data_IF_285216100440
#
_entry.id   IF_285216100440
#
_cell.length_a   1.000
_cell.length_b   1.000
_cell.length_c   1.000
_cell.angle_alpha   90.00
_cell.angle_beta   90.00
_cell.angle_gamma   90.00
#
_symmetry.space_group_name_H-M   'P 1'
#
loop_
_entity.id
_entity.type
_entity.pdbx_description
1 polymer ?
#
# COMPACT_ATOMS: atom_id res chain seq x y z
N UNK A 1 3.98 -5.81 -13.02
CA UNK A 1 4.69 -5.81 -14.72
C UNK A 1 5.95 -6.26 -14.64
N UNK A 2 7.07 -6.66 -15.66
CA UNK A 2 8.39 -6.79 -15.64
C UNK A 2 8.64 -5.62 -16.64
N UNK A 3 10.12 -5.07 -16.41
CA UNK A 3 10.06 -4.13 -16.86
C UNK A 3 12.10 -4.78 -17.34
N UNK A 4 12.19 -4.78 -18.62
CA UNK A 4 13.73 -5.21 -19.14
C UNK A 4 14.25 -4.35 -20.07
N UNK A 5 15.54 -4.48 -19.62
CA UNK A 5 16.69 -3.59 -20.29
C UNK A 5 18.24 -4.37 -21.04
N UNK A 6 17.52 -4.49 -22.28
CA UNK A 6 19.11 -5.62 -23.10
C UNK A 6 18.21 -6.59 -23.79
N UNK A 7 18.66 -7.45 -24.79
CA UNK A 7 18.27 -8.44 -25.90
C UNK A 7 18.42 -9.61 -24.65
N UNK A 8 19.48 -9.95 -24.04
CA UNK A 8 19.20 -11.64 -23.29
C UNK A 8 18.13 -10.90 -22.16
N UNK A 9 17.97 -9.75 -21.59
CA UNK A 9 17.17 -9.40 -20.54
C UNK A 9 15.80 -9.67 -21.03
N UNK A 10 15.21 -8.81 -22.37
CA UNK A 10 13.84 -8.65 -23.24
C UNK A 10 13.15 -10.75 -23.22
N UNK A 11 14.69 -11.37 -23.23
CA UNK A 11 14.03 -13.09 -23.54
C UNK A 11 13.40 -13.54 -22.06
N UNK A 12 14.57 -13.07 -21.36
CA UNK A 12 14.39 -13.33 -19.74
C UNK A 12 13.15 -13.09 -19.35
N UNK A 13 12.64 -11.73 -19.49
CA UNK A 13 11.71 -11.40 -19.14
C UNK A 13 10.47 -11.94 -19.29
N UNK A 14 10.00 -12.74 -20.69
CA UNK A 14 8.89 -12.92 -21.46
C UNK A 14 9.37 -14.54 -20.65
N UNK A 15 10.01 -15.31 -20.26
CA UNK A 15 9.95 -16.35 -19.79
C UNK A 15 9.38 -16.16 -18.90
N UNK A 16 10.13 -15.15 -17.73
CA UNK A 16 9.44 -15.15 -16.45
C UNK A 16 7.70 -15.08 -16.76
N UNK A 17 7.68 -13.86 -17.49
CA UNK A 17 5.79 -13.93 -17.53
C UNK A 17 5.21 -15.03 -17.53
N UNK A 18 5.66 -15.27 -18.85
CA UNK A 18 4.90 -16.48 -19.07
C UNK A 18 4.98 -17.86 -18.14
N UNK A 19 6.24 -18.04 -17.21
CA UNK A 19 6.27 -18.95 -16.42
C UNK A 19 5.39 -18.79 -15.14
N UNK A 20 5.35 -17.13 -14.62
CA UNK A 20 4.41 -16.66 -13.89
C UNK A 20 2.91 -16.71 -14.15
N UNK A 21 2.12 -16.58 -15.07
CA UNK A 21 1.19 -17.04 -15.69
C UNK A 21 0.22 -18.17 -15.50
N UNK A 22 1.56 -19.21 -15.92
CA UNK A 22 1.30 -20.64 -16.46
C UNK A 22 1.17 -21.23 -15.03
N UNK A 23 2.36 -21.20 -14.51
CA UNK A 23 2.34 -21.88 -13.18
C UNK A 23 1.64 -20.97 -11.47
N UNK A 24 1.62 -19.98 -11.62
CA UNK A 24 0.98 -18.63 -10.32
C UNK A 24 -0.30 -17.66 -10.64
N UNK A 25 -0.82 -17.88 -12.01
CA UNK A 25 -1.85 -17.06 -12.42
C UNK A 25 -1.56 -15.49 -12.26
N UNK A 26 -0.14 -15.35 -12.55
CA UNK A 26 0.02 -13.92 -12.43
C UNK A 26 0.46 -13.41 -13.80
N UNK A 27 -0.58 -12.44 -14.39
CA UNK A 27 -0.39 -11.61 -15.55
C UNK A 27 0.83 -10.84 -15.36
N UNK A 28 1.29 -11.08 -15.79
CA UNK A 28 2.67 -9.77 -16.00
C UNK A 28 2.82 -9.04 -17.41
N UNK A 29 2.91 -7.65 -17.13
CA UNK A 29 2.86 -6.68 -18.47
C UNK A 29 4.16 -6.81 -18.43
N UNK A 30 4.64 -7.23 -19.95
CA UNK A 30 6.21 -7.06 -20.36
C UNK A 30 6.11 -5.98 -21.05
N UNK A 31 7.30 -4.66 -20.52
CA UNK A 31 7.91 -3.73 -20.95
C UNK A 31 9.49 -3.34 -21.12
N UNK A 32 9.66 -2.36 -22.18
CA UNK A 32 11.17 -1.76 -22.10
C UNK A 32 11.45 -0.96 -20.81
N UNK A 33 12.40 -0.89 -20.62
CA UNK A 33 12.52 -0.07 -18.95
C UNK A 33 12.99 1.02 -19.54
N UNK A 34 12.75 1.51 -21.17
CA UNK A 34 12.80 3.19 -21.57
C UNK A 34 11.71 3.75 -21.38
N UNK A 35 10.28 3.28 -21.20
CA UNK A 35 8.59 2.90 -20.94
C UNK A 35 8.38 3.12 -19.95
N UNK A 36 9.47 3.27 -18.43
CA UNK A 36 9.18 2.50 -17.05
C UNK A 36 8.41 3.68 -16.55
N UNK A 37 8.10 4.72 -17.20
CA UNK A 37 7.15 6.07 -16.50
C UNK A 37 5.92 5.37 -16.71
N UNK A 38 5.91 4.84 -17.81
CA UNK A 38 4.14 4.28 -18.10
C UNK A 38 3.56 3.49 -17.33
N UNK A 39 4.40 3.19 -15.89
CA UNK A 39 3.55 1.71 -15.31
C UNK A 39 3.35 3.00 -13.91
N UNK A 40 3.67 4.31 -14.09
CA UNK A 40 2.77 5.05 -12.89
C UNK A 40 2.97 4.85 -11.43
N UNK A 41 3.68 4.66 -11.20
CA UNK A 41 4.02 3.34 -9.96
C UNK A 41 4.11 4.50 -8.78
N UNK A 42 4.14 5.81 -9.38
CA UNK A 42 3.59 7.09 -7.87
C UNK A 42 2.16 7.04 -7.68
N UNK A 43 1.07 6.87 -8.72
CA UNK A 43 -0.36 6.68 -8.37
C UNK A 43 -0.87 5.42 -7.61
N UNK A 44 -0.77 4.32 -8.24
CA UNK A 44 -1.18 3.18 -7.55
C UNK A 44 0.05 2.17 -7.31
N UNK A 45 -0.25 1.57 -5.96
CA UNK A 45 0.48 0.07 -5.73
C UNK A 45 0.80 -1.06 -6.66
N UNK A 46 2.10 -0.74 -6.83
CA UNK A 46 2.64 -2.05 -7.92
C UNK A 46 3.57 -2.88 -7.50
N UNK A 47 3.71 -4.23 -8.41
CA UNK A 47 4.57 -4.66 -8.19
C UNK A 47 5.85 -4.80 -9.36
N UNK A 48 6.73 -4.72 -9.23
CA UNK A 48 7.64 -4.73 -10.22
C UNK A 48 8.86 -5.42 -10.44
N UNK A 49 9.05 -6.54 -11.46
CA UNK A 49 9.88 -7.21 -11.55
C UNK A 49 11.04 -6.45 -13.10
N UNK A 50 12.20 -5.71 -12.52
CA UNK A 50 13.53 -5.43 -13.76
C UNK A 50 14.65 -6.38 -13.83
N UNK A 51 15.11 -6.53 -14.81
CA UNK A 51 15.68 -7.39 -15.63
C UNK A 51 16.69 -6.65 -16.27
N UNK A 52 17.80 -6.47 -15.79
CA UNK A 52 18.95 -5.44 -16.25
C UNK A 52 20.02 -5.98 -17.03
N UNK A 53 20.42 -5.92 -18.18
CA UNK A 53 21.59 -6.18 -18.48
C UNK A 53 22.74 -4.92 -18.37
N UNK A 54 24.02 -5.93 -17.86
CA UNK A 54 25.23 -4.88 -18.04
C UNK A 54 26.22 -5.04 -19.17
N UNK A 55 26.51 -3.88 -19.43
CA UNK A 55 27.03 -3.91 -20.86
C UNK A 55 28.69 -3.70 -20.21
N UNK A 56 29.80 -3.45 -21.21
CA UNK A 56 30.93 -3.01 -21.28
C UNK A 56 31.39 -1.70 -20.04
N UNK A 57 32.06 -1.52 -19.35
CA UNK A 57 32.51 -0.69 -18.73
C UNK A 57 31.25 0.07 -17.31
N UNK A 58 30.55 -1.22 -17.36
CA UNK A 58 29.77 -1.42 -16.05
C UNK A 58 28.38 -0.68 -16.35
N UNK A 59 28.19 0.02 -17.70
CA UNK A 59 27.12 0.58 -18.02
C UNK A 59 25.20 -0.23 -18.30
N UNK A 60 24.53 0.22 -17.90
CA UNK A 60 23.33 -0.46 -18.04
C UNK A 60 23.15 -0.51 -19.54
N UNK A 61 22.50 -1.88 -20.08
CA UNK A 61 22.45 -1.55 -21.92
C UNK A 61 21.82 -0.18 -21.94
N UNK A 62 21.75 0.19 -23.28
CA UNK A 62 20.90 1.24 -23.55
C UNK A 62 19.47 1.61 -23.30
N UNK A 63 18.16 0.80 -23.33
CA UNK A 63 17.07 0.23 -22.97
C UNK A 63 16.88 0.60 -21.61
N UNK A 64 18.13 0.15 -20.57
CA UNK A 64 18.38 0.83 -19.33
C UNK A 64 18.65 1.89 -18.58
N UNK A 65 19.34 2.76 -19.57
CA UNK A 65 20.02 3.71 -19.04
C UNK A 65 18.99 4.72 -18.80
N UNK A 66 18.15 5.04 -19.14
CA UNK A 66 17.18 6.08 -18.86
C UNK A 66 16.44 5.91 -17.44
N UNK A 67 16.30 4.75 -17.13
CA UNK A 67 15.74 4.12 -15.72
C UNK A 67 16.65 4.30 -15.10
N UNK A 68 17.78 3.70 -15.24
CA UNK A 68 18.83 3.50 -14.16
C UNK A 68 19.22 5.03 -13.81
N UNK A 69 19.36 5.87 -14.27
CA UNK A 69 19.77 7.60 -14.29
C UNK A 69 19.13 8.09 -13.58
N UNK A 70 17.59 7.45 -13.69
CA UNK A 70 15.90 8.63 -13.18
C UNK A 70 16.41 8.37 -11.83
N UNK A 71 16.19 6.83 -11.50
CA UNK A 71 16.21 6.42 -9.71
C UNK A 71 18.09 6.52 -9.09
N UNK A 72 18.73 6.59 -9.68
CA UNK A 72 20.23 6.86 -8.82
C UNK A 72 19.91 8.31 -8.82
N UNK A 73 19.68 9.31 -9.77
CA UNK A 73 19.51 10.43 -9.54
C UNK A 73 18.43 11.10 -8.47
N UNK A 74 17.56 10.54 -8.49
CA UNK A 74 16.28 10.56 -7.23
C UNK A 74 17.31 10.53 -5.92
N UNK A 75 17.70 9.25 -5.76
CA UNK A 75 18.60 8.94 -4.46
C UNK A 75 19.77 9.83 -4.41
N UNK A 76 20.39 10.02 -5.19
CA UNK A 76 21.18 11.41 -4.58
C UNK A 76 20.59 13.01 -4.63
N UNK A 77 19.50 13.26 -5.07
CA UNK A 77 18.89 14.82 -4.81
C UNK A 77 18.28 14.61 -3.11
N UNK A 78 18.12 13.73 -2.48
CA UNK A 78 17.90 13.45 -0.83
C UNK A 78 16.77 13.94 -0.62
N UNK A 79 16.11 14.29 -1.53
CA UNK A 79 14.46 15.57 -0.74
C UNK A 79 13.59 14.45 -0.80
N UNK A 80 13.58 12.75 -1.61
CA UNK A 80 12.68 12.05 -1.59
C UNK A 80 12.66 10.62 -1.32
N UNK A 81 13.15 10.42 -0.07
CA UNK A 81 13.54 9.44 0.37
C UNK A 81 12.09 8.52 0.56
N UNK A 82 10.93 8.56 0.47
CA UNK A 82 9.94 7.84 0.76
C UNK A 82 9.40 7.99 -0.68
N UNK A 83 9.65 8.44 -2.14
CA UNK A 83 9.10 8.41 -3.12
C UNK A 83 8.30 7.16 -3.53
N UNK A 84 8.67 5.70 -2.90
CA UNK A 84 8.23 4.10 -3.19
C UNK A 84 7.53 3.77 -2.30
N UNK A 85 7.74 4.54 -1.06
CA UNK A 85 6.93 4.12 0.05
C UNK A 85 5.65 3.90 0.32
N UNK A 86 5.02 2.51 0.36
CA UNK A 86 3.90 1.66 -0.28
C UNK A 86 3.47 1.86 -0.74
N UNK A 87 4.28 2.17 -2.32
CA UNK A 87 3.89 2.26 -3.72
C UNK A 87 4.35 1.13 -4.63
N UNK A 88 5.43 0.80 -4.18
CA UNK A 88 6.17 0.06 -5.35
C UNK A 88 6.68 -1.00 -4.81
N UNK A 89 6.31 -2.07 -4.88
CA UNK A 89 6.97 -3.87 -4.65
C UNK A 89 8.23 -3.96 -5.38
N UNK A 90 9.27 -4.69 -5.73
CA UNK A 90 10.57 -4.77 -6.51
C UNK A 90 11.10 -5.94 -6.57
N UNK A 91 11.35 -6.75 -7.32
CA UNK A 91 13.03 -7.47 -7.43
C UNK A 91 13.53 -7.19 -8.74
N UNK A 92 15.16 -7.18 -8.24
CA UNK A 92 15.89 -7.23 -9.59
C UNK A 92 16.84 -8.55 -9.48
N UNK A 93 16.83 -8.70 -10.99
CA UNK A 93 17.67 -9.52 -11.35
C UNK A 93 18.61 -8.69 -12.73
N UNK A 94 19.72 -8.99 -12.44
CA UNK A 94 20.78 -8.01 -13.19
C UNK A 94 21.64 -9.50 -14.20
N UNK A 95 21.75 -8.86 -15.11
CA UNK A 95 22.52 -10.33 -16.09
C UNK A 95 24.05 -9.46 -16.61
N UNK A 96 24.65 -10.50 -16.20
CA UNK A 96 26.13 -9.61 -16.71
C UNK A 96 26.87 -10.50 -16.94
N UNK A 97 28.35 -10.28 -17.80
CA UNK A 97 29.20 -10.90 -18.00
C UNK A 97 30.76 -11.08 -17.79
N UNK A 98 31.46 -11.90 -17.28
CA UNK A 98 32.53 -11.56 -16.79
C UNK A 98 33.52 -11.93 -17.50
N UNK A 99 32.90 -12.42 -19.15
CA UNK A 99 34.66 -12.15 -20.03
C UNK A 99 34.38 -10.87 -20.61
N UNK A 100 33.68 -9.75 -20.32
CA UNK A 100 33.26 -8.04 -20.56
C UNK A 100 34.24 -7.34 -19.94
N UNK A 101 34.78 -7.79 -18.52
CA UNK A 101 35.58 -7.71 -17.30
C UNK A 101 37.14 -7.68 -17.82
N UNK A 102 37.59 -6.22 -17.89
CA UNK A 102 39.03 -6.52 -17.85
C UNK A 102 40.46 -7.05 -17.00
N UNK A 103 39.65 -7.53 -15.95
CA UNK A 103 40.69 -8.64 -14.74
C UNK A 103 39.54 -9.22 -14.24
N UNK A 104 40.33 -10.53 -15.05
CA UNK A 104 39.30 -12.11 -15.08
C UNK A 104 39.53 -12.87 -14.31
N UNK A 105 40.75 -12.70 -13.77
CA UNK A 105 41.21 -13.62 -12.47
C UNK A 105 40.32 -13.27 -11.08
N UNK A 106 39.89 -12.38 -10.57
CA UNK A 106 39.50 -12.09 -9.42
C UNK A 106 37.85 -11.71 -9.95
N UNK A 107 37.06 -11.68 -10.76
CA UNK A 107 35.83 -11.34 -11.43
C UNK A 107 34.67 -12.39 -11.26
N UNK A 108 34.04 -11.98 -10.45
CA UNK A 108 32.46 -12.69 -10.05
C UNK A 108 31.10 -12.32 -10.81
N UNK A 109 30.24 -12.93 -10.87
CA UNK A 109 28.66 -12.19 -11.01
C UNK A 109 28.41 -11.01 -10.97
N UNK A 110 28.73 -10.47 -9.03
CA UNK A 110 28.79 -9.61 -8.67
C UNK A 110 29.57 -7.82 -9.25
N UNK A 111 30.82 -9.01 -9.77
CA UNK A 111 31.61 -7.89 -10.13
C UNK A 111 31.11 -6.95 -12.14
N UNK A 112 30.24 -8.17 -12.69
CA UNK A 112 29.91 -7.37 -13.78
C UNK A 112 28.19 -7.29 -13.69
N UNK A 113 27.54 -6.99 -12.81
CA UNK A 113 26.32 -6.71 -12.58
C UNK A 113 26.32 -5.44 -11.55
N UNK A 114 26.35 -4.46 -11.97
CA UNK A 114 26.60 -2.62 -11.53
C UNK A 114 25.86 -1.90 -11.63
N UNK A 115 24.72 -2.50 -12.83
CA UNK A 115 23.46 -1.46 -13.48
C UNK A 115 22.67 -2.03 -12.70
N UNK A 116 22.33 -3.25 -12.08
CA UNK A 116 21.67 -4.10 -11.37
C UNK A 116 21.65 -3.69 -10.18
N UNK A 117 22.59 -3.44 -9.61
CA UNK A 117 23.33 -2.87 -7.85
C UNK A 117 22.93 -1.61 -7.77
N UNK A 118 23.46 -0.84 -8.76
CA UNK A 118 23.13 0.48 -9.05
C UNK A 118 21.38 0.82 -8.50
N UNK A 119 20.98 -0.31 -9.69
CA UNK A 119 19.39 0.07 -9.82
C UNK A 119 19.04 -0.18 -8.15
N UNK A 120 18.93 -1.24 -7.81
CA UNK A 120 18.45 -1.70 -6.08
C UNK A 120 18.68 -1.16 -5.63
N UNK A 121 19.53 -0.67 -5.41
CA UNK A 121 20.35 0.24 -3.97
C UNK A 121 19.62 1.84 -4.49
N UNK A 122 19.02 2.24 -5.08
CA UNK A 122 18.28 3.44 -5.60
C UNK A 122 17.04 2.78 -5.18
N UNK A 123 15.71 2.00 -5.65
CA UNK A 123 14.72 1.53 -5.05
C UNK A 123 14.82 1.86 -4.11
N UNK A 124 15.69 0.85 -3.34
CA UNK A 124 15.54 0.53 -1.21
C UNK A 124 15.83 2.00 -0.93
N UNK A 125 16.39 3.04 -1.57
CA UNK A 125 16.59 4.36 -1.28
C UNK A 125 15.74 4.97 -1.29
N UNK A 126 14.77 4.69 -2.13
CA UNK A 126 13.22 5.84 -2.42
C UNK A 126 12.56 5.37 -1.23
N UNK A 127 12.34 4.15 -0.76
CA UNK A 127 11.49 3.61 -0.05
C UNK A 127 10.81 1.95 -0.74
N UNK A 128 11.18 1.89 -1.82
CA UNK A 128 11.15 0.95 -2.26
C UNK A 128 10.57 -0.55 -1.59
N UNK A 129 9.73 -1.26 -1.98
CA UNK A 129 9.67 -2.74 -0.92
C UNK A 129 10.40 -3.54 -1.68
N UNK A 130 11.75 -4.44 -1.49
CA UNK A 130 12.38 -5.66 -2.36
C UNK A 130 11.68 -6.75 -1.65
N UNK A 131 10.98 -7.52 -3.07
CA UNK A 131 10.33 -8.95 -2.71
C UNK A 131 11.39 -9.68 -2.56
N UNK A 132 12.14 -10.11 -3.04
CA UNK A 132 13.27 -11.02 -2.93
C UNK A 132 14.81 -10.40 -2.83
N UNK A 133 16.00 -10.75 -2.69
CA UNK A 133 16.86 -10.70 -2.57
C UNK A 133 17.60 -10.20 -4.20
N UNK A 134 18.15 -9.13 -4.81
CA UNK A 134 18.56 -9.00 -6.04
C UNK A 134 19.34 -10.44 -6.83
N UNK A 135 19.29 -11.08 -7.66
CA UNK A 135 19.42 -11.93 -8.49
C UNK A 135 20.47 -11.08 -9.64
N UNK A 136 21.83 -12.07 -9.33
CA UNK A 136 23.08 -11.50 -10.12
C UNK A 136 23.50 -12.91 -11.42
N UNK A 137 23.15 -13.10 -12.21
CA UNK A 137 23.29 -14.05 -13.70
C UNK A 137 24.51 -13.59 -14.33
N UNK A 138 25.44 -14.50 -14.81
CA UNK A 138 26.44 -14.66 -15.10
C UNK A 138 26.44 -15.24 -16.73
N UNK A 139 26.28 -14.82 -18.06
CA UNK A 139 25.88 -14.78 -19.37
C UNK A 139 27.94 -16.29 -19.53
N UNK A 140 29.10 -15.56 -19.08
CA UNK A 140 29.98 -16.58 -18.69
C UNK A 140 30.02 -18.21 -18.48
N UNK A 141 28.70 -18.01 -17.65
CA UNK A 141 28.69 -19.55 -16.96
C UNK A 141 27.85 -20.17 -17.22
N UNK A 142 26.48 -19.36 -18.21
CA UNK A 142 25.34 -19.57 -18.30
C UNK A 142 24.35 -18.95 -17.54
N UNK A 143 22.79 -18.31 -17.95
CA UNK A 143 22.36 -17.14 -17.20
C UNK A 143 21.16 -18.27 -16.59
N UNK A 144 20.97 -19.40 -16.72
CA UNK A 144 20.35 -20.10 -16.30
C UNK A 144 20.57 -20.88 -14.61
N UNK A 145 21.96 -20.48 -14.65
CA UNK A 145 22.34 -21.24 -13.23
C UNK A 145 22.22 -20.59 -12.47
N UNK A 146 21.43 -19.01 -12.86
CA UNK A 146 21.68 -18.13 -11.59
C UNK A 146 19.96 -17.61 -11.34
N UNK A 147 19.17 -17.73 -12.97
CA UNK A 147 18.14 -17.02 -12.86
C UNK A 147 17.18 -18.26 -12.65
N UNK A 148 17.05 -19.48 -12.37
CA UNK A 148 16.10 -20.65 -12.37
C UNK A 148 15.70 -20.76 -11.13
N UNK A 149 17.21 -20.79 -10.65
CA UNK A 149 16.89 -20.29 -8.46
C UNK A 149 16.15 -19.22 -8.45
N UNK A 150 16.90 -18.15 -8.77
CA UNK A 150 16.10 -16.86 -8.05
C UNK A 150 14.47 -16.90 -9.06
N UNK A 151 14.23 -17.17 -9.77
CA UNK A 151 12.68 -17.21 -10.27
C UNK A 151 11.93 -18.04 -9.19
N UNK A 152 12.78 -19.48 -8.39
CA UNK A 152 11.81 -20.66 -7.68
C UNK A 152 11.55 -19.34 -6.17
N UNK A 153 12.43 -18.43 -5.91
CA UNK A 153 12.23 -17.24 -4.51
C UNK A 153 11.42 -16.71 -5.24
N UNK A 154 11.57 -15.72 -6.69
CA UNK A 154 10.75 -14.68 -6.60
C UNK A 154 8.96 -15.54 -6.63
N UNK A 155 9.15 -15.92 -7.35
CA UNK A 155 7.16 -16.49 -7.58
C UNK A 155 6.18 -16.36 -6.55
N UNK A 156 6.89 -17.20 -5.72
CA UNK A 156 5.88 -17.22 -4.24
C UNK A 156 5.67 -15.78 -3.82
N UNK A 157 6.66 -15.48 -3.32
CA UNK A 157 6.68 -13.80 -2.52
C UNK A 157 6.01 -12.83 -4.13
N UNK A 158 6.42 -12.96 -5.39
CA UNK A 158 5.31 -12.10 -6.19
C UNK A 158 3.84 -12.13 -5.57
N UNK A 159 3.54 -13.41 -5.68
CA UNK A 159 1.80 -14.51 -5.69
C UNK A 159 1.72 -13.45 -4.02
N UNK A 160 2.13 -13.37 -3.22
CA UNK A 160 2.00 -12.54 -2.05
C UNK A 160 1.91 -10.86 -1.84
N UNK A 161 2.65 -10.63 -2.85
CA UNK A 161 2.68 -9.37 -2.79
C UNK A 161 1.71 -8.99 -3.96
N UNK A 162 1.67 -9.63 -4.97
CA UNK A 162 0.33 -9.24 -5.93
C UNK A 162 -1.08 -9.35 -5.10
N UNK A 163 -1.63 -10.63 -4.21
CA UNK A 163 -2.84 -10.88 -3.69
C UNK A 163 -2.73 -9.73 -2.60
N UNK A 164 -1.90 -9.05 -1.94
CA UNK A 164 -2.33 -7.91 -1.26
C UNK A 164 -2.06 -6.82 -2.01
N UNK A 165 -1.38 -6.74 -3.13
CA UNK A 165 -2.12 -5.48 -3.91
C UNK A 165 -3.74 -5.52 -4.46
N UNK A 166 -4.03 -6.70 -4.87
CA UNK A 166 -5.43 -7.15 -5.23
C UNK A 166 -6.53 -6.71 -4.06
N UNK A 167 -5.97 -7.45 -2.81
CA UNK A 167 -7.00 -7.17 -1.66
C UNK A 167 -6.86 -5.38 -1.32
N UNK A 168 -5.93 -5.13 -1.41
CA UNK A 168 -6.17 -3.70 -1.25
C UNK A 168 -7.22 -2.83 -1.84
N UNK A 169 -6.98 -2.92 -3.37
CA UNK A 169 -7.32 -2.42 -4.62
C UNK A 169 -8.97 -2.74 -4.11
N UNK A 170 -9.40 -3.64 -3.68
CA UNK A 170 -10.74 -4.00 -3.35
C UNK A 170 -11.56 -3.47 -2.62
N UNK A 171 -10.12 -3.45 -1.12
CA UNK A 171 -10.74 -2.68 -0.18
C UNK A 171 -10.88 -1.21 0.11
N UNK A 172 -12.28 -0.97 -0.80
CA UNK A 172 -12.52 0.57 -0.51
C UNK A 172 -12.53 1.00 0.75
N UNK A 173 -11.91 2.01 1.48
CA UNK A 173 -12.23 2.55 2.82
C UNK A 173 -12.97 3.72 2.52
N UNK A 174 -14.04 3.50 3.69
CA UNK A 174 -15.13 4.55 3.95
C UNK A 174 -14.94 5.25 5.07
N UNK A 175 -14.74 6.64 5.35
CA UNK A 175 -14.55 7.36 6.04
C UNK A 175 -15.39 8.53 6.06
N UNK A 176 -16.33 8.31 7.42
CA UNK A 176 -17.40 8.57 7.82
C UNK A 176 -17.23 9.58 8.77
N UNK A 177 -17.58 11.13 8.96
CA UNK A 177 -17.19 12.03 10.20
C UNK A 177 -18.02 12.80 10.73
N UNK A 178 -19.08 12.74 11.49
CA UNK A 178 -19.61 13.93 12.80
C UNK A 178 -18.76 14.51 13.64
N UNK A 179 -19.03 15.87 13.29
CA UNK A 179 -18.63 16.97 13.48
C UNK A 179 -19.09 18.47 13.58
N UNK A 180 -19.22 19.01 14.77
CA UNK A 180 -19.95 19.79 15.22
C UNK A 180 -19.20 21.77 14.83
N UNK A 181 -17.57 21.42 15.77
CA UNK A 181 -16.64 22.43 15.52
C UNK A 181 -15.76 22.22 14.13
N UNK A 182 -15.36 20.90 14.01
CA UNK A 182 -14.17 20.82 12.33
C UNK A 182 -13.34 20.03 12.79
N UNK A 183 -13.26 19.39 14.02
CA UNK A 183 -12.03 18.86 14.48
C UNK A 183 -12.03 17.39 13.92
N UNK A 184 -13.16 16.55 13.94
CA UNK A 184 -14.03 15.53 13.76
C UNK A 184 -13.66 15.54 12.35
N UNK A 185 -13.65 16.46 11.51
CA UNK A 185 -13.70 16.83 9.69
C UNK A 185 -12.22 16.73 9.54
N UNK A 186 -11.44 17.72 9.94
CA UNK A 186 -9.83 17.54 9.56
C UNK A 186 -9.41 16.32 9.91
N UNK A 187 -9.53 15.94 11.25
CA UNK A 187 -9.06 14.48 11.58
C UNK A 187 -9.13 13.06 10.45
N UNK A 188 -10.61 13.08 10.27
CA UNK A 188 -10.91 12.08 9.29
C UNK A 188 -10.60 12.34 7.96
N UNK A 189 -10.74 13.62 7.58
CA UNK A 189 -9.70 14.24 6.12
C UNK A 189 -8.21 13.51 6.36
N UNK A 190 -7.65 13.88 7.02
CA UNK A 190 -6.36 13.71 7.85
C UNK A 190 -5.97 11.95 7.30
N UNK A 191 -6.55 11.30 7.87
CA UNK A 191 -6.75 9.87 7.91
C UNK A 191 -7.25 9.26 6.33
N UNK A 192 -7.94 9.90 6.08
CA UNK A 192 -8.10 9.71 4.20
C UNK A 192 -7.01 9.59 2.97
N UNK A 193 -6.26 10.67 3.72
CA UNK A 193 -5.12 10.92 2.70
C UNK A 193 -4.41 10.33 3.13
N UNK A 194 -3.47 9.81 4.53
CA UNK A 194 -2.61 8.71 4.39
C UNK A 194 -3.43 7.45 4.00
N UNK A 195 -3.98 6.99 3.89
CA UNK A 195 -5.03 6.01 3.43
C UNK A 195 -4.79 5.54 2.12
N UNK A 196 -4.93 6.73 0.88
CA UNK A 196 -4.57 7.14 -0.10
C UNK A 196 -3.51 6.85 -0.55
N UNK A 197 -2.94 7.75 0.72
CA UNK A 197 -0.79 7.58 -0.09
C UNK A 197 -0.44 6.18 0.29
N UNK A 198 -1.36 5.09 1.24
CA UNK A 198 -0.79 4.02 1.40
C UNK A 198 -1.63 2.95 0.38
N UNK A 199 -2.10 3.18 -0.74
CA UNK A 199 -2.56 2.92 -2.20
C UNK A 199 -4.04 2.29 -1.45
N UNK A 200 -5.25 2.74 -0.50
CA UNK A 200 -6.29 2.15 -0.78
C UNK A 200 -7.45 2.95 -1.40
N UNK A 201 -8.28 2.65 -2.05
CA UNK A 201 -9.68 3.62 -2.47
C UNK A 201 -10.24 4.47 -1.48
N UNK A 202 -10.52 5.46 -1.36
CA UNK A 202 -10.89 5.62 -0.54
C UNK A 202 -12.80 6.88 -0.54
N UNK A 203 -13.33 7.06 0.59
CA UNK A 203 -14.23 8.01 0.10
C UNK A 203 -14.49 8.33 1.68
N UNK A 204 -15.04 9.68 1.45
CA UNK A 204 -14.86 10.84 2.50
C UNK A 204 -15.52 11.59 2.41
N UNK A 205 -16.97 11.37 3.42
CA UNK A 205 -18.20 12.19 3.53
C UNK A 205 -18.50 12.88 4.78
N UNK A 206 -19.41 13.44 5.35
CA UNK A 206 -20.36 13.72 6.19
C UNK A 206 -20.86 12.67 6.47
N UNK A 207 -21.51 12.19 7.76
CA UNK A 207 -22.27 11.12 7.72
C UNK A 207 -24.09 11.04 7.10
N UNK A 208 -24.38 12.25 7.11
CA UNK A 208 -25.57 12.83 7.09
C UNK A 208 -25.77 13.05 4.91
N UNK A 209 -24.61 12.58 4.71
CA UNK A 209 -24.43 13.18 3.06
C UNK A 209 -25.13 11.33 2.69
N UNK A 210 -24.77 10.58 3.75
CA UNK A 210 -24.79 8.67 3.05
C UNK A 210 -26.11 7.91 3.49
N UNK A 211 -26.61 7.41 3.36
CA UNK A 211 -27.44 6.33 3.85
C UNK A 211 -26.77 5.22 4.41
N UNK A 212 -27.32 4.67 5.78
CA UNK A 212 -26.36 3.50 6.54
C UNK A 212 -26.90 2.30 5.45
N UNK A 213 -27.56 2.06 4.41
CA UNK A 213 -27.89 0.74 3.44
C UNK A 213 -26.72 1.19 2.51
N UNK A 214 -25.91 1.93 1.75
CA UNK A 214 -25.74 2.39 1.14
C UNK A 214 -23.74 1.75 1.25
N UNK A 215 -23.61 2.11 2.58
CA UNK A 215 -22.27 1.94 3.11
C UNK A 215 -22.32 0.70 3.89
N UNK A 216 -23.52 0.26 4.57
CA UNK A 216 -23.23 -0.80 5.77
C UNK A 216 -23.33 -1.87 4.47
N UNK A 217 -22.08 -2.65 3.82
CA UNK A 217 -22.86 -3.59 2.70
C UNK A 217 -21.17 -4.27 3.14
N UNK A 218 -21.59 -5.72 2.71
CA UNK A 218 -21.02 -6.98 2.84
C UNK A 218 -19.46 -6.59 2.09
N UNK A 219 -18.06 -6.64 2.85
CA UNK A 219 -16.86 -6.27 2.26
C UNK A 219 -16.41 -4.63 2.61
N UNK A 220 -17.61 -3.73 3.12
CA UNK A 220 -17.08 -2.50 3.31
C UNK A 220 -16.52 -2.55 4.48
N UNK A 221 -15.53 -1.57 4.83
CA UNK A 221 -14.32 -1.01 5.60
C UNK A 221 -14.65 0.40 6.08
N UNK A 222 -15.01 0.48 7.18
CA UNK A 222 -16.11 1.47 7.54
C UNK A 222 -15.03 2.33 8.91
N UNK A 223 -14.61 3.49 8.41
CA UNK A 223 -14.16 4.52 9.37
C UNK A 223 -14.94 5.74 10.34
N UNK A 224 -15.51 5.80 11.77
CA UNK A 224 -16.64 6.97 12.22
C UNK A 224 -15.44 7.47 12.73
N UNK A 225 -15.29 8.52 12.23
CA UNK A 225 -14.84 10.01 13.30
C UNK A 225 -15.81 10.84 13.75
N UNK A 226 -16.17 10.93 14.65
CA UNK A 226 -17.43 11.22 16.19
C UNK A 226 -17.28 11.84 16.92
N UNK A 227 -17.75 13.51 17.48
CA UNK A 227 -17.75 13.68 18.48
C UNK A 227 -19.29 13.61 19.17
N UNK A 228 -19.21 14.27 20.23
CA UNK A 228 -20.24 14.26 20.97
C UNK A 228 -20.33 15.80 21.42
N UNK A 229 -21.26 16.20 21.25
CA UNK A 229 -21.75 17.44 21.46
C UNK A 229 -23.15 17.65 22.76
N UNK A 230 -22.80 18.60 23.33
CA UNK A 230 -23.50 19.34 24.36
C UNK A 230 -23.80 18.13 25.74
N UNK A 231 -24.89 17.38 25.65
CA UNK A 231 -25.69 16.57 26.73
C UNK A 231 -25.62 15.02 25.67
N UNK A 232 -24.21 15.27 25.58
CA UNK A 232 -23.85 13.75 24.62
C UNK A 232 -25.02 13.46 23.53
N UNK A 233 -25.07 14.35 22.68
CA UNK A 233 -25.96 14.67 21.28
C UNK A 233 -24.98 14.74 20.53
N UNK A 234 -25.84 14.20 19.23
CA UNK A 234 -25.05 13.66 17.83
C UNK A 234 -24.64 14.90 17.12
N UNK A 235 -23.44 15.23 16.42
CA UNK A 235 -23.24 16.57 15.72
C UNK A 235 -24.35 16.69 14.79
N UNK A 236 -25.09 17.66 14.15
CA UNK A 236 -25.97 17.74 13.60
C UNK A 236 -25.40 17.74 11.93
N UNK A 237 -24.13 17.20 11.35
CA UNK A 237 -24.20 16.48 10.33
C UNK A 237 -23.76 15.19 10.19
N UNK A 238 -24.49 14.97 11.57
CA UNK A 238 -24.35 13.02 11.59
C UNK A 238 -25.76 12.29 12.30
N UNK A 239 -26.54 13.45 12.69
CA UNK A 239 -27.29 12.63 13.69
C UNK A 239 -28.85 11.95 12.51
N UNK A 240 -28.85 12.39 11.71
CA UNK A 240 -30.03 11.77 11.05
C UNK A 240 -29.64 10.32 10.63
N UNK A 241 -28.12 10.42 9.88
CA UNK A 241 -27.44 8.94 9.76
C UNK A 241 -27.48 8.03 11.00
N UNK A 242 -27.22 8.44 12.41
CA UNK A 242 -27.31 7.96 13.34
C UNK A 242 -28.51 7.63 14.12
N UNK A 243 -29.61 8.32 14.13
CA UNK A 243 -30.64 7.57 14.15
C UNK A 243 -31.35 6.67 13.16
N UNK A 244 -31.10 6.63 11.72
CA UNK A 244 -31.51 5.50 10.82
C UNK A 244 -30.73 4.23 11.10
N UNK A 245 -29.27 4.48 11.40
CA UNK A 245 -28.55 3.38 11.91
C UNK A 245 -28.93 2.50 13.28
N UNK A 246 -28.99 3.19 13.98
CA UNK A 246 -30.16 2.66 15.38
C UNK A 246 -31.35 1.93 15.02
N UNK A 247 -32.33 2.68 13.97
CA UNK A 247 -33.59 1.78 13.48
C UNK A 247 -32.92 0.66 12.71
N UNK A 248 -31.90 0.80 11.97
CA UNK A 248 -31.34 -0.54 11.17
C UNK A 248 -31.03 -1.73 12.08
N UNK A 249 -30.50 -1.41 13.22
CA UNK A 249 -29.85 -2.45 14.42
C UNK A 249 -31.05 -2.73 14.89
N UNK A 250 -32.01 -2.24 15.35
CA UNK A 250 -33.16 -2.52 15.92
C UNK A 250 -33.99 -3.13 15.13
N UNK A 251 -33.88 -3.46 13.94
CA UNK A 251 -34.41 -3.96 13.04
C UNK A 251 -34.16 -5.72 12.58
N UNK A 252 -32.85 -5.14 12.11
CA UNK A 252 -31.79 -6.08 11.59
C UNK A 252 -30.14 -6.74 12.91
N UNK A 253 -31.19 -7.05 13.90
CA UNK A 253 -30.18 -7.55 15.36
C UNK A 253 -29.43 -8.95 14.74
N UNK A 254 -27.84 -8.69 14.75
CA UNK A 254 -26.73 -9.67 14.32
C UNK A 254 -26.41 -9.83 12.97
N UNK A 255 -27.49 -9.37 11.70
CA UNK A 255 -27.46 -10.13 10.84
C UNK A 255 -27.00 -8.54 9.54
N UNK A 256 -27.70 -7.51 10.25
CA UNK A 256 -27.40 -6.73 8.82
C UNK A 256 -26.02 -5.50 8.52
N UNK A 257 -25.53 -6.41 9.40
CA UNK A 257 -23.94 -5.57 8.82
C UNK A 257 -22.76 -6.85 8.89
N UNK A 258 -22.64 -8.03 8.73
CA UNK A 258 -22.15 -8.77 8.84
C UNK A 258 -21.78 -8.79 7.24
N UNK A 259 -19.90 -9.54 7.82
CA UNK A 259 -18.97 -9.50 6.65
C UNK A 259 -18.47 -7.51 6.47
N UNK A 260 -18.97 -7.03 7.13
CA UNK A 260 -18.62 -5.44 7.32
C UNK A 260 -17.49 -5.21 8.45
N UNK A 261 -16.60 -4.89 8.05
CA UNK A 261 -15.45 -4.33 9.14
C UNK A 261 -15.54 -2.86 9.63
N UNK A 262 -15.40 -2.47 11.23
CA UNK A 262 -15.56 -1.05 11.00
C UNK A 262 -14.69 -0.60 12.54
N UNK A 263 -13.63 0.76 12.14
CA UNK A 263 -13.43 1.19 13.65
C UNK A 263 -14.19 2.03 13.89
N UNK A 264 -13.65 3.03 15.30
CA UNK A 264 -14.89 4.83 15.57
C UNK A 264 -13.31 5.02 16.74
N UNK A 265 -13.02 6.15 16.46
CA UNK A 265 -12.48 7.19 16.96
C UNK A 265 -12.96 8.21 17.28
N UNK A 266 -13.63 8.32 18.19
CA UNK A 266 -14.25 9.16 19.20
C UNK A 266 -13.31 10.40 20.32
N UNK A 267 -14.10 11.72 19.30
CA UNK A 267 -13.15 12.62 19.74
C UNK A 267 -14.36 13.41 21.14
N UNK A 268 -13.80 14.20 22.20
CA UNK A 268 -14.78 14.67 23.20
C UNK A 268 -13.73 15.96 24.59
N UNK A 269 -14.31 15.88 25.72
CA UNK A 269 -14.11 16.38 26.36
C UNK A 269 -14.16 16.14 27.83
N UNK A 270 -13.47 15.72 28.62
CA UNK A 270 -13.91 14.89 29.88
C UNK A 270 -14.53 16.00 30.56
N UNK A 271 -14.35 17.10 30.78
CA UNK A 271 -15.15 17.98 31.37
C UNK A 271 -16.74 18.12 31.58
N UNK A 272 -16.99 17.53 30.23
CA UNK A 272 -18.72 17.37 30.17
C UNK A 272 -18.91 16.11 30.55
N UNK A 273 -20.26 15.89 31.32
CA UNK A 273 -21.11 14.57 31.80
C UNK A 273 -21.27 13.83 30.80
N UNK A 274 -21.35 13.90 29.63
CA UNK A 274 -21.58 13.18 28.30
C UNK A 274 -20.23 12.51 27.58
N UNK A 275 -19.05 12.24 28.63
CA UNK A 275 -18.41 12.22 27.31
C UNK A 275 -17.86 11.04 27.17
N UNK A 276 -17.64 11.04 25.43
CA UNK A 276 -17.73 9.90 24.88
C UNK A 276 -19.11 8.84 24.20
N UNK A 277 -20.41 9.41 24.81
CA UNK A 277 -21.13 9.14 24.49
C UNK A 277 -21.94 8.62 23.14
N UNK A 278 -22.02 9.55 22.02
CA UNK A 278 -21.99 9.51 20.84
C UNK A 278 -21.30 8.30 20.32
N UNK A 279 -19.84 8.61 20.45
CA UNK A 279 -18.85 7.29 19.94
C UNK A 279 -18.99 5.88 20.23
N UNK A 280 -19.21 5.71 21.95
CA UNK A 280 -19.55 4.57 22.35
C UNK A 280 -20.80 3.93 21.26
N UNK A 281 -22.09 4.86 21.68
CA UNK A 281 -23.02 4.41 21.39
C UNK A 281 -22.60 3.95 19.43
N UNK A 282 -22.02 4.14 18.93
CA UNK A 282 -22.17 3.96 17.17
C UNK A 282 -20.99 2.72 17.46
N UNK A 283 -20.32 2.09 18.31
CA UNK A 283 -19.83 1.12 18.39
C UNK A 283 -20.68 -0.16 19.17
N UNK A 284 -21.17 0.16 19.86
CA UNK A 284 -22.40 -0.89 20.28
C UNK A 284 -23.55 -1.29 19.27
N UNK A 285 -23.87 0.25 18.51
CA UNK A 285 -24.68 -0.19 17.28
C UNK A 285 -24.33 -0.99 16.03
N UNK A 286 -23.30 -0.84 15.88
CA UNK A 286 -22.34 -1.15 14.61
C UNK A 286 -22.14 -3.19 15.62
N UNK A 287 -21.54 -3.31 16.34
CA UNK A 287 -21.85 -4.79 17.39
C UNK A 287 -23.29 -5.20 16.80
N UNK A 288 -23.89 -4.66 17.55
CA UNK A 288 -25.70 -4.98 17.66
C UNK A 288 -25.95 -5.57 16.29
N UNK A 289 -25.43 -4.95 15.31
CA UNK A 289 -25.66 -5.18 13.43
C UNK A 289 -24.86 -6.35 13.12
N UNK A 290 -23.41 -6.84 13.75
CA UNK A 290 -22.81 -8.00 13.59
C UNK A 290 -21.73 -7.68 12.90
N UNK A 291 -21.36 -6.28 12.80
CA UNK A 291 -20.15 -5.67 11.87
C UNK A 291 -18.81 -6.06 13.22
N UNK A 292 -17.93 -6.41 12.53
CA UNK A 292 -16.53 -6.93 12.99
C UNK A 292 -15.47 -5.77 13.24
N UNK A 293 -15.49 -5.22 14.18
CA UNK A 293 -14.36 -4.35 15.08
C UNK A 293 -13.19 -4.93 14.76
N UNK A 294 -12.47 -4.06 13.38
CA UNK A 294 -11.09 -4.63 13.45
C UNK A 294 -10.02 -3.72 13.83
N UNK A 295 -10.42 -2.79 14.75
CA UNK A 295 -9.57 -1.64 15.31
C UNK A 295 -10.18 -1.23 16.67
N UNK A 296 -9.77 -1.18 18.27
CA UNK A 296 -10.32 -0.75 19.29
C UNK A 296 -10.11 0.71 18.93
N UNK A 297 -11.63 1.43 19.59
CA UNK A 297 -12.61 2.16 19.97
C UNK A 297 -11.22 3.27 20.16
N UNK A 298 -10.58 4.40 19.48
CA UNK A 298 -10.49 5.40 20.08
C UNK A 298 -11.13 6.37 21.02
N UNK A 299 -10.38 7.22 22.20
CA UNK A 299 -11.46 7.81 22.56
C UNK A 299 -10.02 9.06 23.23
N UNK A 300 -10.26 9.47 22.30
CA UNK A 300 -9.12 10.78 22.43
C UNK A 300 -9.65 12.37 22.94
N UNK A 301 -9.22 12.71 24.34
CA UNK A 301 -9.79 13.86 24.88
C UNK A 301 -9.18 15.36 24.30
N UNK A 302 -9.65 16.25 24.17
CA UNK A 302 -9.38 17.54 23.67
C UNK A 302 -8.53 18.16 25.15
N UNK A 303 -8.87 17.68 26.53
CA UNK A 303 -7.90 18.35 27.71
C UNK A 303 -6.45 17.87 27.80
N UNK A 304 -6.44 16.61 27.43
CA UNK A 304 -5.46 15.81 27.54
C UNK A 304 -4.17 15.99 26.27
N UNK A 305 -4.81 16.84 24.98
CA UNK A 305 -3.62 16.49 23.54
C UNK A 305 -4.32 16.02 22.94
N UNK A 306 -5.40 16.23 22.39
CA UNK A 306 -6.08 15.48 21.05
C UNK A 306 -5.39 14.81 19.90
N UNK A 307 -4.58 15.96 19.42
CA UNK A 307 -4.03 15.34 18.61
C UNK A 307 -2.45 14.00 18.46
N UNK A 308 -2.04 14.37 20.23
CA UNK A 308 -0.97 13.38 20.55
C UNK A 308 -1.44 11.79 20.56
N UNK A 309 -2.67 12.01 20.98
CA UNK A 309 -3.97 10.63 21.38
C UNK A 309 -4.58 10.51 19.80
N UNK A 310 -5.01 10.75 18.95
CA UNK A 310 -5.25 10.57 17.48
C UNK A 310 -3.80 9.91 16.89
N UNK A 311 -3.14 10.59 17.17
CA UNK A 311 -1.32 9.83 16.27
C UNK A 311 -1.79 8.48 16.84
N UNK A 312 -1.36 8.41 18.05
CA UNK A 312 -1.24 6.90 18.88
C UNK A 312 -2.51 6.10 18.37
N UNK A 313 -3.52 6.64 18.26
CA UNK A 313 -4.51 5.35 17.76
C UNK A 313 -4.08 5.15 16.21
N UNK A 314 -4.22 6.25 15.48
CA UNK A 314 -3.46 5.85 13.97
C UNK A 314 -2.59 4.95 13.97
N UNK A 315 -1.68 4.74 14.28
CA UNK A 315 -0.43 4.08 14.50
C UNK A 315 -1.00 2.50 14.41
N UNK A 316 -2.00 2.43 15.83
CA UNK A 316 -2.62 1.18 15.82
C UNK A 316 -3.47 0.69 15.30
N UNK A 317 -4.57 1.59 14.67
CA UNK A 317 -5.17 1.66 13.30
C UNK A 317 -4.62 0.79 11.99
N UNK A 318 -3.70 1.26 11.68
CA UNK A 318 -2.87 1.24 10.60
C UNK A 318 -2.61 -0.76 10.84
N UNK A 319 -1.94 -0.58 11.59
CA UNK A 319 -1.56 -2.46 12.58
C UNK A 319 -2.57 -3.15 12.05
N UNK A 320 -3.75 -2.68 12.64
CA UNK A 320 -4.97 -3.84 12.30
C UNK A 320 -5.25 -3.84 10.78
N UNK A 321 -5.06 -2.82 9.83
CA UNK A 321 -5.46 -2.64 8.64
C UNK A 321 -4.56 -3.53 7.81
N UNK A 322 -3.65 -3.57 7.49
CA UNK A 322 -2.10 -4.28 7.28
C UNK A 322 -1.96 -5.59 7.02
#
# INVERSE_FOLDING_TARGET
FILHGGEAASQIAKDLAAQAEKEHGIALNVMTMDDFRDVEFDKEPCAVVFVVETVENAQPAEAAGSCVRFFNRKRKEGTNQAMLAGKMSYAVLGLGDTNLLLDRQTTTAKDCNQAAQTLDSALAALGGARIVPRGEANDAVGLDEDVVPWAKLLFPKLSEVHKGIEAKKNAKLCFLYGSQTGNATEICKNLAAEASEKGYPVEVCAMNEVEPEDVIKPGAVITFVVSSTGDGDAPDNCDTFFTRLKRKAKKEKGEGAIGVQYAVLGLGDQNYSAFMAVPRQFSQTMENLGAKCFAKRGECDDTLGLYEQVDAWTSTFWSHLE
#
